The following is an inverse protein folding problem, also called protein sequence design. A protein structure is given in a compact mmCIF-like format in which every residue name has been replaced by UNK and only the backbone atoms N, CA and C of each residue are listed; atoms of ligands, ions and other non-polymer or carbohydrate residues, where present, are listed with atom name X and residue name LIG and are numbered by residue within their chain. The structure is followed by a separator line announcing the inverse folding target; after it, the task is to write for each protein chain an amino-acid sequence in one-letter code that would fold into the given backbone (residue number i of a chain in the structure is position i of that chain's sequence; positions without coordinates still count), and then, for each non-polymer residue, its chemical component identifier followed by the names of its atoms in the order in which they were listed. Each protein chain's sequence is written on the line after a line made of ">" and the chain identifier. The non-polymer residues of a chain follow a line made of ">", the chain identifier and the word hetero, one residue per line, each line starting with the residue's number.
data_IF_760209560263
#
_entry.id   IF_760209560263
#
_cell.length_a   1.000
_cell.length_b   1.000
_cell.length_c   1.000
_cell.angle_alpha   90.00
_cell.angle_beta   90.00
_cell.angle_gamma   90.00
#
_symmetry.space_group_name_H-M   'P 1'
#
loop_
_entity.id
_entity.type
_entity.pdbx_description
1 polymer ?
#
# COMPACT_ATOMS: atom_id res chain seq x y z
N UNK A 1 -11.39 -38.36 -7.06
CA UNK A 1 -10.80 -37.36 -7.85
C UNK A 1 -10.84 -36.13 -6.87
N UNK A 2 -9.57 -36.05 -6.27
CA UNK A 2 -9.54 -34.81 -5.54
C UNK A 2 -9.49 -33.60 -6.55
N UNK A 3 -9.92 -32.50 -6.14
CA UNK A 3 -9.70 -31.16 -6.72
C UNK A 3 -8.41 -30.42 -5.89
N UNK A 4 -7.26 -30.60 -6.92
CA UNK A 4 -5.93 -30.11 -6.83
C UNK A 4 -6.44 -28.87 -7.39
N UNK A 5 -6.55 -28.02 -5.83
CA UNK A 5 -6.64 -26.35 -5.77
C UNK A 5 -5.38 -26.17 -6.15
N UNK A 6 -5.53 -24.64 -7.03
CA UNK A 6 -4.26 -24.21 -7.52
C UNK A 6 -3.26 -24.07 -5.71
N UNK A 7 -1.94 -23.98 -6.32
CA UNK A 7 -0.95 -23.50 -4.97
C UNK A 7 -1.01 -22.56 -4.32
N UNK A 8 -1.01 -22.09 -3.42
CA UNK A 8 -1.77 -21.21 -2.64
C UNK A 8 -0.63 -20.15 -2.87
N UNK A 9 -0.84 -18.77 -3.39
CA UNK A 9 -0.11 -17.75 -3.55
C UNK A 9 0.54 -17.24 -2.94
N UNK A 10 1.89 -17.56 -2.93
CA UNK A 10 3.14 -16.91 -1.76
C UNK A 10 2.83 -15.04 -2.15
N UNK A 11 1.89 -14.14 -1.28
CA UNK A 11 1.84 -12.74 -1.30
C UNK A 11 3.75 -12.56 -0.64
N UNK A 12 3.91 -11.36 -1.61
CA UNK A 12 5.41 -10.55 -0.97
C UNK A 12 4.44 -9.59 0.00
N UNK A 13 5.30 -9.32 0.75
CA UNK A 13 5.03 -8.17 2.28
C UNK A 13 6.18 -7.05 2.41
N UNK A 14 5.72 -6.36 1.70
CA UNK A 14 6.89 -5.04 2.00
C UNK A 14 6.26 -4.17 3.39
N UNK A 15 7.38 -3.96 3.95
CA UNK A 15 7.37 -2.82 5.17
C UNK A 15 8.48 -1.90 4.51
N UNK A 16 7.97 -0.82 5.30
CA UNK A 16 8.86 0.62 5.25
C UNK A 16 8.94 1.35 6.88
N UNK A 17 9.83 2.02 6.83
CA UNK A 17 9.89 2.87 7.96
C UNK A 17 9.42 3.84 7.79
N UNK A 18 8.45 4.15 8.77
CA UNK A 18 7.29 4.66 9.11
C UNK A 18 7.19 6.23 8.98
N UNK A 19 8.43 7.00 9.33
CA UNK A 19 8.74 8.11 9.13
C UNK A 19 9.75 8.60 8.08
N UNK A 20 9.65 7.58 6.58
CA UNK A 20 10.22 7.95 5.54
C UNK A 20 9.66 9.08 4.69
N UNK A 21 8.50 9.43 4.49
CA UNK A 21 8.11 10.53 4.32
C UNK A 21 8.41 12.13 5.20
N UNK A 22 9.03 12.57 6.02
CA UNK A 22 9.65 13.03 6.87
C UNK A 22 11.10 13.15 6.21
N UNK A 23 11.92 12.09 6.15
CA UNK A 23 13.20 11.83 5.47
C UNK A 23 13.45 12.42 4.03
N UNK A 24 12.23 12.23 3.63
CA UNK A 24 12.35 13.32 2.13
C UNK A 24 11.73 14.56 2.17
N UNK A 25 11.07 15.30 3.49
CA UNK A 25 10.60 16.37 3.45
C UNK A 25 12.45 17.09 4.09
N UNK A 26 13.04 16.35 4.71
CA UNK A 26 14.40 16.51 5.33
C UNK A 26 14.97 17.70 3.75
N UNK A 27 15.15 16.04 3.22
CA UNK A 27 16.12 15.99 2.26
C UNK A 27 15.79 17.46 1.05
N UNK A 28 14.46 17.15 0.76
CA UNK A 28 13.94 18.31 -0.26
C UNK A 28 14.67 20.12 0.71
N UNK A 29 14.10 20.13 2.05
CA UNK A 29 14.19 21.29 2.54
C UNK A 29 15.88 21.31 2.91
N UNK A 30 17.02 20.51 3.17
CA UNK A 30 18.03 21.26 3.53
C UNK A 30 18.69 20.87 2.36
N UNK A 31 18.69 20.52 1.28
CA UNK A 31 19.08 20.16 -0.14
C UNK A 31 20.37 18.94 0.16
N UNK A 32 19.85 18.13 0.94
CA UNK A 32 20.67 17.26 1.77
C UNK A 32 20.01 15.40 0.99
N UNK A 33 21.07 14.55 1.90
CA UNK A 33 21.07 13.22 1.38
C UNK A 33 20.08 12.38 2.90
N UNK A 34 18.77 11.55 2.82
CA UNK A 34 18.64 10.85 3.50
C UNK A 34 18.45 9.09 3.77
N UNK A 35 18.30 8.35 4.33
CA UNK A 35 18.21 7.43 4.40
C UNK A 35 17.11 6.39 4.74
N UNK A 36 16.15 5.57 4.38
CA UNK A 36 15.30 5.43 5.02
C UNK A 36 14.98 3.68 4.77
N UNK A 37 14.89 2.80 6.00
CA UNK A 37 14.53 1.30 5.58
C UNK A 37 13.68 0.78 4.73
N UNK A 38 13.88 -0.50 4.27
CA UNK A 38 12.65 -1.57 3.72
C UNK A 38 12.63 -2.90 3.86
N UNK A 39 12.36 -3.81 4.15
CA UNK A 39 11.99 -4.80 4.67
C UNK A 39 11.00 -5.63 4.02
N UNK A 40 11.17 -6.69 2.90
CA UNK A 40 10.33 -7.45 1.98
C UNK A 40 10.64 -8.82 2.07
N UNK A 41 9.06 -9.67 2.32
CA UNK A 41 9.33 -10.82 2.82
C UNK A 41 8.54 -11.61 1.74
N UNK A 42 9.09 -12.97 1.32
CA UNK A 42 7.88 -13.81 0.51
C UNK A 42 8.02 -15.45 1.26
N UNK A 43 7.00 -15.80 1.11
CA UNK A 43 7.24 -17.25 1.89
C UNK A 43 7.96 -18.35 0.80
N UNK A 44 8.95 -19.04 1.30
CA UNK A 44 9.86 -19.79 0.78
C UNK A 44 10.94 -19.32 0.40
N UNK A 45 11.10 -17.56 0.37
CA UNK A 45 12.61 -17.36 -0.24
C UNK A 45 13.12 -15.93 0.99
N UNK A 46 14.55 -16.19 1.21
CA UNK A 46 14.96 -15.59 2.36
C UNK A 46 14.54 -14.09 1.85
N UNK A 47 14.66 -13.42 3.66
CA UNK A 47 13.93 -12.06 3.44
C UNK A 47 15.22 -10.93 3.31
N UNK A 48 14.47 -10.17 2.63
CA UNK A 48 15.50 -8.87 1.83
C UNK A 48 15.21 -7.64 3.16
N UNK A 49 16.35 -6.84 3.19
CA UNK A 49 16.20 -5.97 4.18
C UNK A 49 17.60 -4.47 3.68
N UNK A 50 16.76 -3.84 2.84
CA UNK A 50 17.68 -2.69 2.40
C UNK A 50 17.02 -1.36 1.94
N UNK A 51 17.98 -0.56 1.81
CA UNK A 51 17.78 1.09 2.43
C UNK A 51 17.54 1.61 0.99
N UNK A 52 16.44 2.74 0.63
CA UNK A 52 16.39 3.67 0.42
C UNK A 52 17.35 5.24 0.60
N UNK A 53 17.65 5.42 -0.40
CA UNK A 53 18.50 6.78 -0.31
C UNK A 53 17.66 8.06 -0.89
N UNK A 54 17.70 8.92 -0.35
CA UNK A 54 16.70 10.19 -0.86
C UNK A 54 17.94 11.11 -0.95
N UNK A 55 17.71 11.92 -2.42
CA UNK A 55 18.33 13.19 -2.59
C UNK A 55 17.49 14.20 -2.99
N UNK A 56 17.58 15.16 -3.19
CA UNK A 56 17.10 16.94 -3.87
C UNK A 56 17.83 16.71 -5.38
N UNK A 57 16.54 16.31 -6.78
CA UNK A 57 17.05 16.48 -7.92
C UNK A 57 18.09 18.22 -8.39
N UNK A 58 18.41 17.75 -8.86
CA UNK A 58 18.94 19.78 -9.55
C UNK A 58 17.62 20.70 -9.85
N UNK A 59 16.57 20.30 -9.93
CA UNK A 59 15.29 21.07 -10.35
C UNK A 59 14.98 20.76 -8.63
N UNK A 60 14.67 21.81 -7.81
CA UNK A 60 14.83 22.14 -6.72
C UNK A 60 13.38 21.76 -6.01
N UNK A 61 12.75 20.72 -6.37
CA UNK A 61 11.12 20.13 -5.80
C UNK A 61 11.12 18.86 -6.23
N UNK A 62 12.35 18.03 -6.62
CA UNK A 62 11.81 16.38 -6.78
C UNK A 62 12.51 15.86 -6.21
N UNK A 63 11.85 15.07 -5.12
CA UNK A 63 12.76 14.26 -4.77
C UNK A 63 13.53 12.27 -5.67
N UNK A 64 14.80 12.53 -5.78
CA UNK A 64 15.54 10.99 -6.30
C UNK A 64 15.51 10.22 -5.39
N UNK A 65 14.86 9.03 -5.59
CA UNK A 65 15.09 8.01 -4.79
C UNK A 65 16.07 7.05 -5.25
N UNK A 66 17.27 5.93 -4.67
CA UNK A 66 17.98 5.02 -4.95
C UNK A 66 17.54 3.73 -3.93
N UNK A 67 17.87 2.63 -4.43
CA UNK A 67 17.37 1.50 -3.76
C UNK A 67 19.19 0.87 -3.33
N UNK A 68 19.52 0.15 -2.66
CA UNK A 68 20.44 -0.78 -1.94
C UNK A 68 19.97 -1.69 -1.21
N UNK A 69 20.97 -2.50 -1.53
CA UNK A 69 21.50 -3.74 -0.36
C UNK A 69 19.89 -4.92 -0.71
N UNK A 70 19.79 -4.62 -2.64
CA UNK A 70 19.01 -6.05 -2.73
C UNK A 70 17.57 -5.88 -3.27
N UNK A 71 17.18 -4.26 -2.66
CA UNK A 71 16.27 -3.59 -3.32
C UNK A 71 16.53 -2.26 -4.15
N UNK A 72 15.64 -2.76 -5.37
CA UNK A 72 15.64 -1.34 -6.65
C UNK A 72 14.51 -0.61 -6.16
N UNK A 73 15.11 0.67 -6.17
CA UNK A 73 13.73 1.74 -5.98
C UNK A 73 13.47 2.69 -7.60
N UNK A 74 12.08 2.80 -7.93
CA UNK A 74 11.74 4.03 -8.71
C UNK A 74 11.19 4.49 -8.44
N UNK A 75 10.95 6.25 -8.69
CA UNK A 75 10.57 7.67 -7.91
C UNK A 75 9.67 7.60 -9.21
N UNK A 76 8.26 7.35 -8.52
CA UNK A 76 6.99 8.12 -8.77
C UNK A 76 7.15 9.53 -8.73
N UNK A 77 6.47 9.84 -7.06
CA UNK A 77 6.27 10.97 -6.77
C UNK A 77 7.36 11.52 -5.68
N UNK A 78 7.05 13.06 -4.81
CA UNK A 78 7.88 12.92 -3.72
C UNK A 78 7.10 12.05 -2.48
N UNK A 79 6.45 11.02 -2.57
CA UNK A 79 5.63 10.51 -1.99
C UNK A 79 5.01 9.32 -2.30
N UNK A 80 5.62 9.12 -3.23
CA UNK A 80 5.40 7.59 -3.73
C UNK A 80 6.62 7.11 -4.35
N UNK A 81 7.19 5.31 -4.24
CA UNK A 81 8.00 5.04 -4.83
C UNK A 81 7.44 3.77 -5.29
N UNK A 82 7.89 3.13 -6.56
CA UNK A 82 8.12 1.35 -6.56
C UNK A 82 9.46 0.87 -5.64
N UNK A 83 8.78 -0.21 -5.28
CA UNK A 83 10.07 -0.95 -4.70
C UNK A 83 10.05 -2.33 -5.56
N UNK A 84 11.28 -2.82 -6.19
CA UNK A 84 11.58 -3.82 -6.99
C UNK A 84 12.44 -4.81 -5.93
N UNK A 85 12.47 -6.20 -5.66
CA UNK A 85 12.85 -7.38 -5.23
C UNK A 85 13.63 -8.27 -6.45
N UNK A 86 14.67 -7.95 -7.19
CA UNK A 86 15.03 -9.12 -7.64
C UNK A 86 14.90 -10.40 -7.42
N UNK A 87 15.46 -10.74 -6.14
CA UNK A 87 14.99 -11.79 -5.70
C UNK A 87 13.60 -12.56 -5.86
N UNK A 88 12.55 -11.76 -6.01
CA UNK A 88 11.65 -12.19 -5.63
C UNK A 88 11.03 -12.90 -6.70
N UNK A 89 11.38 -12.85 -8.01
CA UNK A 89 11.36 -13.01 -9.45
C UNK A 89 10.94 -11.66 -10.20
N UNK A 90 11.23 -10.53 -9.37
CA UNK A 90 11.04 -9.30 -9.48
C UNK A 90 9.94 -8.79 -9.44
N UNK A 91 9.38 -9.06 -8.55
CA UNK A 91 8.17 -8.78 -7.96
C UNK A 91 8.36 -6.91 -7.31
N UNK A 92 6.96 -6.49 -8.18
CA UNK A 92 7.04 -5.08 -8.14
C UNK A 92 5.87 -4.45 -7.36
N UNK A 93 6.07 -3.36 -6.13
CA UNK A 93 5.05 -2.60 -5.13
C UNK A 93 5.30 -1.43 -5.54
N UNK A 94 4.25 -1.21 -5.22
CA UNK A 94 4.23 1.04 -4.94
C UNK A 94 3.65 1.33 -3.69
N UNK A 95 4.80 1.94 -3.06
CA UNK A 95 4.65 2.63 -1.85
C UNK A 95 3.96 3.79 -1.16
N UNK A 96 3.09 4.54 -0.96
CA UNK A 96 2.32 5.59 -1.04
C UNK A 96 3.14 6.29 0.36
N UNK A 97 3.34 7.02 0.62
CA UNK A 97 3.18 8.30 1.65
C UNK A 97 1.90 8.75 2.13
N UNK A 98 2.14 8.97 3.38
CA UNK A 98 1.06 9.95 3.64
C UNK A 98 1.28 11.56 3.56
N UNK A 99 1.85 11.85 2.71
CA UNK A 99 2.45 13.12 2.27
C UNK A 99 1.40 13.55 1.21
N UNK A 100 0.45 12.74 0.95
CA UNK A 100 -1.14 13.46 0.51
C UNK A 100 -1.97 13.44 1.52
N UNK A 101 -2.68 14.36 2.02
CA UNK A 101 -4.32 14.18 2.56
C UNK A 101 -4.91 13.30 1.81
N UNK A 102 -4.93 12.14 1.52
CA UNK A 102 -6.29 11.02 1.10
C UNK A 102 -7.02 11.51 2.04
N UNK A 103 -7.53 12.31 1.30
CA UNK A 103 -9.51 12.34 1.42
C UNK A 103 -10.33 10.97 1.65
N UNK A 104 -9.42 9.61 1.95
CA UNK A 104 -9.62 8.96 2.48
C UNK A 104 -9.48 8.49 3.99
N UNK A 105 -10.80 8.12 4.57
CA UNK A 105 -10.89 8.10 6.20
C UNK A 105 -10.27 6.84 6.46
N UNK A 106 -10.04 6.76 7.87
CA UNK A 106 -8.99 5.39 8.01
C UNK A 106 -10.02 4.40 7.80
N UNK A 107 -9.33 3.64 7.38
CA UNK A 107 -10.65 2.04 7.59
C UNK A 107 -9.88 1.16 8.68
N UNK A 108 -11.38 0.91 9.08
CA UNK A 108 -11.84 0.63 10.79
C UNK A 108 -11.79 -0.68 10.48
N UNK A 109 -12.15 -1.64 9.32
CA UNK A 109 -12.46 -2.90 9.08
C UNK A 109 -12.27 -3.12 7.48
N UNK A 110 -12.43 -4.24 7.19
CA UNK A 110 -12.24 -4.19 5.47
C UNK A 110 -12.52 -6.38 5.84
N UNK A 111 -13.58 -6.46 4.42
CA UNK A 111 -13.78 -7.96 4.51
C UNK A 111 -13.44 -8.37 2.70
N UNK A 112 -13.88 -9.73 2.27
CA UNK A 112 -13.87 -10.30 1.25
C UNK A 112 -14.94 -10.92 0.85
N UNK A 113 -15.63 -11.10 0.00
CA UNK A 113 -16.75 -12.57 -0.09
C UNK A 113 -15.66 -14.04 -0.29
N UNK A 114 -16.25 -14.92 -0.47
CA UNK A 114 -15.23 -16.00 -0.33
C UNK A 114 -15.20 -16.55 -1.90
N UNK A 115 -15.92 -16.04 -2.45
CA UNK A 115 -15.65 -16.21 -3.99
C UNK A 115 -14.52 -14.99 -4.86
N UNK A 116 -14.44 -14.42 -3.64
CA UNK A 116 -13.46 -12.87 -3.94
C UNK A 116 -14.25 -12.05 -5.05
N UNK A 117 -15.10 -12.13 -5.29
CA UNK A 117 -16.38 -10.96 -6.14
C UNK A 117 -16.57 -9.81 -5.63
N UNK A 118 -16.88 -9.60 -3.76
CA UNK A 118 -17.07 -8.50 -3.30
C UNK A 118 -16.06 -8.32 -2.54
N UNK A 119 -15.88 -7.12 -1.98
CA UNK A 119 -15.06 -6.62 -1.02
C UNK A 119 -16.41 -5.53 -0.34
N UNK A 120 -16.11 -5.44 1.17
CA UNK A 120 -16.68 -4.29 2.07
C UNK A 120 -15.17 -3.64 2.96
N UNK A 121 -15.65 -2.27 2.76
CA UNK A 121 -14.41 -1.44 3.96
C UNK A 121 -14.97 -0.51 4.38
N UNK A 122 -14.97 -0.92 6.09
CA UNK A 122 -15.71 0.02 6.86
C UNK A 122 -14.94 1.31 7.20
N UNK A 123 -15.01 2.91 7.27
CA UNK A 123 -14.57 3.36 7.27
C UNK A 123 -14.75 4.72 8.32
N UNK A 124 -13.59 5.60 9.07
CA UNK A 124 -13.90 6.09 10.51
C UNK A 124 -15.14 7.45 10.11
N UNK A 125 -15.30 7.87 8.85
CA UNK A 125 -16.14 8.39 8.32
C UNK A 125 -17.72 8.09 8.93
N UNK A 126 -18.00 7.20 8.96
CA UNK A 126 -18.85 6.66 9.46
C UNK A 126 -19.50 5.70 8.08
N UNK A 127 -19.14 5.23 7.27
CA UNK A 127 -19.30 4.65 6.04
C UNK A 127 -18.88 3.68 5.86
N UNK A 128 -20.12 2.79 5.45
CA UNK A 128 -19.40 1.21 4.69
C UNK A 128 -19.44 1.38 3.26
N UNK A 129 -18.66 0.73 2.54
CA UNK A 129 -18.38 0.48 1.21
C UNK A 129 -18.73 -0.63 0.83
N UNK A 130 -19.22 -1.30 -0.39
CA UNK A 130 -19.06 -2.29 -0.98
C UNK A 130 -18.53 -2.22 -2.57
N UNK A 131 -17.84 -3.14 -2.70
CA UNK A 131 -17.40 -2.88 -4.32
C UNK A 131 -17.09 -4.09 -4.59
N UNK A 132 -16.78 -4.42 -5.73
CA UNK A 132 -16.40 -5.73 -6.94
C UNK A 132 -15.09 -5.15 -7.11
N UNK A 133 -15.07 -6.57 -7.01
CA UNK A 133 -12.93 -6.85 -6.94
C UNK A 133 -12.61 -6.60 -8.85
N UNK A 134 -13.60 -7.36 -9.61
CA UNK A 134 -12.91 -7.18 -10.84
C UNK A 134 -12.86 -5.88 -11.36
N UNK A 135 -14.08 -4.86 -11.27
CA UNK A 135 -14.53 -3.92 -11.75
C UNK A 135 -13.71 -2.85 -11.00
N UNK A 136 -13.18 -2.51 -9.65
CA UNK A 136 -12.81 -2.00 -8.68
C UNK A 136 -13.55 -0.79 -8.17
N UNK A 137 -15.15 -1.35 -8.84
CA UNK A 137 -16.40 -0.47 -8.19
C UNK A 137 -16.84 -0.31 -7.01
N UNK A 138 -17.16 0.96 -6.85
CA UNK A 138 -17.90 0.61 -5.34
C UNK A 138 -19.21 1.09 -5.89
N UNK A 139 -20.06 -0.40 -5.55
CA UNK A 139 -21.25 -0.35 -6.06
C UNK A 139 -22.43 -0.02 -4.74
N UNK A 140 -22.15 0.20 -3.37
CA UNK A 140 -23.20 0.76 -2.77
C UNK A 140 -21.92 1.62 -1.36
N UNK A 141 -22.58 2.70 -0.86
CA UNK A 141 -22.01 3.01 -0.06
C UNK A 141 -23.33 3.57 0.88
N UNK A 142 -22.72 2.93 2.28
CA UNK A 142 -24.04 3.26 3.44
C UNK A 142 -23.62 4.29 4.26
N UNK A 143 -24.15 4.80 4.65
CA UNK A 143 -23.86 5.88 5.73
C UNK A 143 -24.12 5.49 7.06
N UNK A 144 -24.23 5.67 8.02
CA UNK A 144 -24.66 5.77 9.71
C UNK A 144 -26.26 5.89 10.07
N UNK A 145 -26.53 6.90 9.02
CA UNK A 145 -27.87 6.94 8.88
C UNK A 145 -29.01 5.88 7.91
N UNK A 146 -28.09 4.98 7.31
CA UNK A 146 -28.33 3.86 6.88
C UNK A 146 -28.66 2.58 7.40
N UNK A 147 -27.84 2.69 8.24
CA UNK A 147 -27.81 1.06 8.72
C UNK A 147 -28.79 1.21 10.17
N UNK A 148 -29.60 2.44 10.16
CA UNK A 148 -30.53 1.95 10.76
C UNK A 148 -32.15 0.67 10.41
N UNK A 149 -31.87 1.29 8.59
CA UNK A 149 -33.31 0.83 8.57
C UNK A 149 -32.97 -0.81 7.98
N UNK A 150 -31.62 -1.38 7.58
CA UNK A 150 -30.71 -2.54 7.58
C UNK A 150 -31.05 -3.49 8.47
N UNK A 151 -30.75 -3.24 9.91
CA UNK A 151 -31.14 -3.79 10.78
C UNK A 151 -32.71 -3.92 11.71
N UNK A 152 -33.07 -3.35 11.23
CA UNK A 152 -34.76 -2.93 11.37
C UNK A 152 -35.44 -4.22 10.66
N UNK A 153 -34.72 -4.47 9.30
CA UNK A 153 -34.93 -5.39 8.37
C UNK A 153 -35.22 -6.87 8.89
N UNK A 154 -34.22 -6.73 9.52
CA UNK A 154 -33.89 -8.50 9.95
C UNK A 154 -34.01 -8.90 11.22
N UNK A 155 -35.05 -8.22 11.51
CA UNK A 155 -35.90 -8.29 13.04
C UNK A 155 -37.21 -9.37 13.06
#
# INVERSE_FOLDING_TARGET
>A
MGIEGSPPTALVQITVQADWTDVVTEALRSNSTGTFWISCYKRGSPSVHGTAKVSAGENERKALFTGHDGVDVETITNYSFKVKVPEYDGFEVEVYGSGRRSNISKISCLDVSPEGALFVVGSEDGTIRIGETESERITVTLASTDIKSIVANLA
#
